data_IF_045097115431
#
_entry.id   IF_045097115431
#
_cell.length_a   1.000
_cell.length_b   1.000
_cell.length_c   1.000
_cell.angle_alpha   90.00
_cell.angle_beta   90.00
_cell.angle_gamma   90.00
#
_symmetry.space_group_name_H-M   'P 1'
#
loop_
_entity.id
_entity.type
_entity.pdbx_description
1 polymer ?
#
# COMPACT_ATOMS: atom_id res chain seq x y z
N UNK A 1 24.50 -31.95 20.79
CA UNK A 1 23.15 -32.94 20.15
C UNK A 1 22.38 -32.09 20.95
N UNK A 2 21.52 -30.66 20.92
CA UNK A 2 20.85 -29.87 21.43
C UNK A 2 19.41 -30.52 20.68
N UNK A 3 18.26 -30.79 21.50
CA UNK A 3 17.22 -30.46 21.61
C UNK A 3 16.36 -29.37 21.08
N UNK A 4 15.83 -29.48 19.87
CA UNK A 4 14.72 -28.62 19.87
C UNK A 4 13.71 -28.76 20.79
N UNK A 5 13.33 -27.96 21.27
CA UNK A 5 12.17 -27.96 22.06
C UNK A 5 10.66 -28.00 21.13
N UNK A 6 9.55 -28.96 21.63
CA UNK A 6 8.80 -28.89 20.80
C UNK A 6 7.89 -27.75 20.88
N UNK A 7 7.13 -27.60 19.75
CA UNK A 7 6.22 -26.13 19.93
C UNK A 7 5.47 -26.57 21.43
N UNK A 8 4.95 -26.07 22.08
CA UNK A 8 3.25 -26.56 23.24
C UNK A 8 2.77 -25.62 21.90
N UNK A 9 1.39 -26.16 21.51
CA UNK A 9 -0.03 -25.54 20.91
C UNK A 9 -0.31 -24.92 22.03
N UNK A 10 -0.69 -23.07 21.37
CA UNK A 10 -1.42 -22.43 22.49
C UNK A 10 -2.87 -23.04 21.76
N UNK A 11 -4.33 -22.91 22.49
CA UNK A 11 -5.35 -23.85 22.70
C UNK A 11 -5.79 -22.61 21.59
N UNK A 12 -6.95 -23.03 20.72
CA UNK A 12 -7.60 -22.48 19.74
C UNK A 12 -8.49 -21.39 20.21
N UNK A 13 -8.95 -21.16 21.72
CA UNK A 13 -9.53 -20.27 21.69
C UNK A 13 -8.60 -19.05 22.69
N UNK A 14 -7.33 -19.65 23.02
CA UNK A 14 -6.43 -18.45 22.90
C UNK A 14 -5.61 -17.55 22.10
N UNK A 15 -5.58 -18.58 20.67
CA UNK A 15 -5.16 -17.97 19.65
C UNK A 15 -6.43 -17.43 19.06
N UNK A 16 -7.30 -17.25 19.65
CA UNK A 16 -8.79 -16.65 18.71
C UNK A 16 -9.10 -15.40 19.27
N UNK A 17 -8.63 -15.31 20.80
CA UNK A 17 -9.02 -13.81 21.53
C UNK A 17 -7.60 -12.89 21.81
N UNK A 18 -5.95 -14.07 21.23
CA UNK A 18 -5.47 -12.82 20.41
C UNK A 18 -5.36 -12.33 19.35
N UNK A 19 -5.77 -12.93 18.01
CA UNK A 19 -6.42 -13.06 17.22
C UNK A 19 -7.13 -12.04 16.78
N UNK A 20 -8.08 -11.78 17.84
CA UNK A 20 -9.44 -10.74 17.12
C UNK A 20 -9.08 -9.27 17.50
N UNK A 21 -7.84 -9.33 18.66
CA UNK A 21 -7.39 -7.85 19.36
C UNK A 21 -6.51 -7.06 18.73
N UNK A 22 -5.48 -8.04 18.60
CA UNK A 22 -3.99 -7.52 18.56
C UNK A 22 -3.69 -7.21 16.70
N UNK A 23 -4.66 -8.30 16.52
CA UNK A 23 -4.25 -8.35 14.83
C UNK A 23 -4.82 -7.15 13.68
N UNK A 24 -5.66 -6.67 14.53
CA UNK A 24 -6.33 -4.61 14.24
C UNK A 24 -5.49 -3.66 13.66
N UNK A 25 -4.73 -3.23 14.98
CA UNK A 25 -3.73 -2.62 15.01
C UNK A 25 -2.46 -2.69 14.20
N UNK A 26 -1.98 -3.80 13.73
CA UNK A 26 -1.23 -3.80 12.47
C UNK A 26 -1.43 -3.23 11.27
N UNK A 27 -2.74 -3.76 11.09
CA UNK A 27 -3.02 -3.07 9.60
C UNK A 27 -3.78 -1.97 10.24
N UNK A 28 -4.15 -1.46 11.01
CA UNK A 28 -4.71 0.11 11.08
C UNK A 28 -3.51 1.10 11.35
N UNK A 29 -1.77 0.44 11.77
CA UNK A 29 -0.96 1.16 11.65
C UNK A 29 -0.30 1.40 10.35
N UNK A 30 -0.01 0.22 9.42
CA UNK A 30 0.01 0.40 8.04
C UNK A 30 -0.95 1.02 6.87
N UNK A 31 -1.89 0.59 7.04
CA UNK A 31 -3.28 1.44 5.84
C UNK A 31 -4.25 2.65 6.82
N UNK A 32 -3.40 3.74 7.53
CA UNK A 32 -3.37 4.86 8.26
C UNK A 32 -4.53 5.56 6.93
N UNK A 33 -5.68 5.93 7.41
CA UNK A 33 -6.87 6.57 6.48
C UNK A 33 -7.74 5.76 5.69
N UNK A 34 -7.19 5.03 4.86
CA UNK A 34 -8.03 4.32 3.97
C UNK A 34 -7.22 2.63 3.97
N UNK A 35 -8.46 1.82 3.69
CA UNK A 35 -8.54 0.64 3.17
C UNK A 35 -8.97 0.43 1.65
N UNK A 36 -8.44 0.44 0.78
CA UNK A 36 -8.88 0.18 -0.87
C UNK A 36 -8.63 -1.62 -1.09
N UNK A 37 -9.95 -2.06 -1.34
CA UNK A 37 -10.21 -3.21 -1.41
C UNK A 37 -10.79 -3.40 -3.08
N UNK A 38 -9.64 -4.18 -4.27
CA UNK A 38 -9.85 -4.66 -5.67
C UNK A 38 -11.00 -6.12 -5.18
N UNK A 39 -12.37 -5.88 -5.96
CA UNK A 39 -12.97 -6.60 -5.60
C UNK A 39 -12.83 -7.42 -7.20
N UNK A 40 -12.93 -8.84 -6.48
CA UNK A 40 -12.99 -10.03 -7.45
C UNK A 40 -13.95 -11.19 -7.12
N UNK A 41 -14.72 -11.73 -8.50
CA UNK A 41 -15.47 -12.34 -8.39
C UNK A 41 -14.99 -14.01 -7.56
N UNK A 42 -15.56 -14.56 -6.71
CA UNK A 42 -14.93 -16.14 -6.14
C UNK A 42 -14.63 -17.03 -6.98
N UNK A 43 -15.75 -17.15 -7.72
CA UNK A 43 -15.44 -18.23 -9.14
C UNK A 43 -15.26 -18.68 -9.91
N UNK A 44 -13.91 -19.07 -9.72
CA UNK A 44 -12.44 -18.92 -10.57
C UNK A 44 -12.60 -19.87 -12.12
N UNK A 45 -13.04 -19.18 -12.69
CA UNK A 45 -12.66 -18.87 -14.37
C UNK A 45 -11.63 -17.48 -14.32
N UNK A 46 -11.01 -17.65 -14.37
CA UNK A 46 -9.64 -16.77 -14.52
C UNK A 46 -10.15 -15.59 -15.89
N UNK A 47 -10.65 -14.43 -15.61
CA UNK A 47 -10.74 -13.75 -16.83
C UNK A 47 -12.11 -13.49 -16.75
N UNK A 48 -13.36 -13.67 -16.45
CA UNK A 48 -14.65 -13.22 -15.80
C UNK A 48 -14.40 -11.52 -15.57
N UNK A 49 -14.71 -10.35 -16.13
CA UNK A 49 -14.86 -9.22 -16.00
C UNK A 49 -16.60 -9.15 -14.39
N UNK A 50 -15.98 -8.18 -13.58
CA UNK A 50 -17.20 -8.04 -12.90
C UNK A 50 -18.30 -7.77 -13.74
N UNK A 51 -19.70 -7.88 -13.41
CA UNK A 51 -20.83 -7.30 -14.10
C UNK A 51 -20.42 -5.71 -13.97
N UNK A 52 -20.99 -4.92 -15.05
CA UNK A 52 -21.03 -3.38 -15.26
C UNK A 52 -20.88 -2.87 -14.09
N UNK A 53 -22.45 -3.13 -13.49
CA UNK A 53 -22.76 -2.53 -12.35
C UNK A 53 -22.36 -2.50 -10.83
N UNK A 54 -20.94 -3.52 -10.88
CA UNK A 54 -21.02 -3.95 -9.57
C UNK A 54 -19.28 -3.18 -9.81
N UNK A 55 -19.14 -2.61 -7.92
CA UNK A 55 -17.98 -1.88 -7.73
C UNK A 55 -16.72 -2.83 -8.19
N UNK A 56 -15.67 -1.90 -9.06
CA UNK A 56 -14.35 -2.58 -9.01
C UNK A 56 -13.34 -2.82 -7.58
N UNK A 57 -13.71 -1.52 -6.88
CA UNK A 57 -13.60 -1.19 -5.49
C UNK A 57 -13.79 -0.94 -4.34
N UNK A 58 -13.55 -1.35 -3.58
CA UNK A 58 -14.71 -0.54 -2.14
C UNK A 58 -13.29 -0.12 -1.40
N UNK A 59 -13.41 1.41 -0.86
CA UNK A 59 -12.93 2.17 -0.03
C UNK A 59 -13.27 2.22 1.02
N UNK A 60 -12.95 2.10 2.88
CA UNK A 60 -13.50 2.42 3.51
C UNK A 60 -12.08 3.38 4.37
N UNK A 61 -12.92 4.10 5.07
CA UNK A 61 -11.97 5.62 5.16
C UNK A 61 -12.10 5.60 7.03
N UNK A 62 -11.19 5.91 7.60
CA UNK A 62 -10.98 6.08 8.98
C UNK A 62 -10.12 7.22 9.71
N UNK A 63 -10.67 8.16 10.41
CA UNK A 63 -10.59 9.06 10.42
C UNK A 63 -9.59 9.85 11.36
N UNK A 64 -9.02 7.99 11.69
CA UNK A 64 -8.17 8.25 13.08
C UNK A 64 -8.56 8.11 14.46
N UNK A 65 -9.67 8.74 15.07
CA UNK A 65 -10.42 8.63 16.34
C UNK A 65 -10.44 7.63 16.88
N UNK A 66 -11.27 6.82 15.65
CA UNK A 66 -11.39 5.20 16.20
C UNK A 66 -11.18 4.14 15.30
N UNK A 67 -10.22 3.61 14.99
CA UNK A 67 -9.23 3.59 13.71
C UNK A 67 -10.06 1.90 13.74
N UNK A 68 -10.89 1.24 14.67
CA UNK A 68 -11.95 -0.11 14.11
C UNK A 68 -13.13 0.29 13.52
N UNK A 69 -13.82 1.51 13.57
CA UNK A 69 -15.10 1.97 12.74
C UNK A 69 -14.39 2.63 11.62
N UNK A 70 -14.53 2.47 10.41
CA UNK A 70 -14.83 3.28 9.46
C UNK A 70 -15.62 4.42 9.43
N UNK A 71 -15.06 5.87 8.92
CA UNK A 71 -16.42 6.80 9.11
C UNK A 71 -16.56 7.11 7.09
N UNK A 72 -16.30 6.55 6.51
CA UNK A 72 -16.75 6.63 4.98
C UNK A 72 -16.77 5.11 4.43
N UNK A 73 -17.65 4.99 3.50
CA UNK A 73 -18.14 3.84 2.67
C UNK A 73 -17.36 4.38 1.05
N UNK A 74 -16.74 3.96 -0.03
CA UNK A 74 -16.49 4.77 -1.23
C UNK A 74 -16.63 3.18 -1.92
N UNK A 75 -17.60 3.38 -3.30
CA UNK A 75 -17.88 1.95 -4.06
C UNK A 75 -17.48 2.87 -5.03
N UNK A 76 -16.39 2.08 -5.65
CA UNK A 76 -15.48 2.65 -7.12
C UNK A 76 -15.16 4.30 -6.64
N UNK A 77 -16.11 5.03 -7.39
CA UNK A 77 -15.50 6.97 -7.27
C UNK A 77 -17.11 7.05 -6.22
N UNK A 78 -18.17 6.47 -5.90
CA UNK A 78 -18.90 6.62 -5.67
C UNK A 78 -18.65 6.65 -3.78
N UNK A 79 -19.13 8.01 -3.09
CA UNK A 79 -19.11 7.97 -1.67
C UNK A 79 -20.76 7.30 -1.60
N UNK A 80 -20.57 6.72 -0.30
CA UNK A 80 -22.07 5.80 -0.06
C UNK A 80 -22.24 7.05 1.39
N UNK A 81 -23.89 7.36 1.60
CA UNK A 81 -24.07 7.89 2.85
C UNK A 81 -24.20 7.22 3.91
N UNK A 82 -24.07 7.51 5.14
CA UNK A 82 -23.48 6.65 6.24
C UNK A 82 -25.10 6.26 6.76
N UNK A 83 -26.49 6.44 6.29
CA UNK A 83 -27.55 5.91 6.36
C UNK A 83 -27.69 4.64 5.84
N UNK A 84 -27.14 4.27 4.41
CA UNK A 84 -26.94 3.22 3.33
C UNK A 84 -26.27 2.15 4.02
N UNK A 85 -25.62 2.42 4.75
CA UNK A 85 -24.23 1.12 5.05
C UNK A 85 -23.97 1.25 6.54
N UNK A 86 -23.39 0.24 7.01
CA UNK A 86 -23.04 0.09 8.26
C UNK A 86 -21.57 -0.94 8.42
N UNK A 87 -21.17 -0.76 9.76
CA UNK A 87 -19.71 -1.32 9.50
C UNK A 87 -20.13 -1.83 11.29
N UNK A 88 -19.71 -3.51 11.70
CA UNK A 88 -19.57 -3.87 12.76
C UNK A 88 -18.18 -4.12 12.94
N UNK A 89 -18.01 -3.26 13.70
CA UNK A 89 -16.35 -3.80 14.22
C UNK A 89 -15.77 -4.93 15.02
N UNK A 90 -17.26 -5.50 15.86
CA UNK A 90 -16.65 -6.44 16.31
C UNK A 90 -16.22 -7.72 15.36
N UNK A 91 -17.16 -7.71 14.23
CA UNK A 91 -17.00 -9.34 13.56
C UNK A 91 -16.32 -8.41 12.27
N UNK A 92 -16.10 -7.55 11.87
CA UNK A 92 -15.58 -6.87 10.21
C UNK A 92 -16.56 -6.77 9.58
N UNK A 93 -18.13 -7.13 9.79
CA UNK A 93 -18.98 -6.99 8.81
C UNK A 93 -19.47 -5.78 8.04
N UNK A 94 -19.04 -5.50 7.26
CA UNK A 94 -19.81 -4.48 6.27
C UNK A 94 -20.57 -4.93 5.25
N UNK A 95 -21.54 -3.48 5.45
CA UNK A 95 -23.04 -4.08 4.96
C UNK A 95 -23.85 -2.86 4.29
N UNK A 96 -24.27 -2.83 3.37
CA UNK A 96 -25.09 -1.77 1.73
C UNK A 96 -26.02 -2.06 1.46
N UNK A 97 -27.09 -1.15 1.92
CA UNK A 97 -28.83 -1.39 0.25
C UNK A 97 -28.95 -0.13 0.22
N UNK A 98 -29.02 0.39 -1.33
CA UNK A 98 -29.66 1.82 -1.68
C UNK A 98 -30.06 1.62 -3.08
N UNK A 99 -30.36 2.51 -3.82
CA UNK A 99 -30.73 2.58 -4.97
C UNK A 99 -29.85 3.59 -5.64
N UNK A 100 -28.77 3.50 -6.42
CA UNK A 100 -28.29 4.41 -7.77
C UNK A 100 -29.07 5.15 -8.18
N UNK A 101 -28.11 6.54 -9.23
CA UNK A 101 -28.92 7.76 -9.59
C UNK A 101 -29.74 7.10 -10.63
N UNK A 102 -29.45 5.70 -11.31
CA UNK A 102 -30.51 5.12 -12.50
C UNK A 102 -31.56 4.35 -11.85
N UNK A 103 -31.95 4.48 -10.47
CA UNK A 103 -32.41 3.30 -9.48
C UNK A 103 -32.38 2.39 -9.77
N UNK A 104 -31.04 1.90 -9.74
CA UNK A 104 -30.73 0.01 -9.52
C UNK A 104 -30.14 -0.13 -8.41
N UNK A 105 -30.62 -1.06 -7.76
CA UNK A 105 -30.19 -1.54 -6.49
C UNK A 105 -29.11 -1.77 -6.03
N UNK A 106 -28.33 -1.39 -5.45
CA UNK A 106 -26.52 -1.86 -4.87
C UNK A 106 -26.86 -2.08 -3.57
N UNK A 107 -26.32 -3.48 -3.33
CA UNK A 107 -26.06 -3.99 -1.75
C UNK A 107 -25.51 -5.05 -2.20
N UNK A 108 -24.66 -4.99 -0.42
CA UNK A 108 -23.44 -5.85 -0.26
C UNK A 108 -23.41 -6.16 0.78
N UNK A 109 -22.91 -7.35 1.25
CA UNK A 109 -22.92 -8.04 2.82
C UNK A 109 -21.34 -8.67 2.73
N UNK A 110 -20.39 -7.96 2.97
CA UNK A 110 -18.89 -8.83 3.15
C UNK A 110 -18.41 -8.83 4.61
N UNK A 111 -17.70 -9.68 4.62
CA UNK A 111 -16.99 -10.02 6.15
C UNK A 111 -15.78 -10.03 5.79
N UNK A 112 -14.95 -9.17 6.64
CA UNK A 112 -13.40 -9.02 6.92
C UNK A 112 -12.60 -10.25 7.37
N UNK A 113 -11.91 -10.50 6.89
CA UNK A 113 -10.87 -12.14 6.93
C UNK A 113 -9.52 -11.47 7.20
N UNK A 114 -9.11 -12.19 7.83
CA UNK A 114 -7.22 -12.56 8.37
C UNK A 114 -6.67 -10.86 8.47
N UNK A 115 -7.44 -10.78 10.26
CA UNK A 115 -7.12 -8.94 10.69
C UNK A 115 -7.91 -8.01 9.68
N UNK A 116 -8.60 -8.17 8.25
CA UNK A 116 -8.91 -6.91 7.44
C UNK A 116 -7.60 -6.88 6.57
N UNK A 117 -7.27 -7.64 6.18
CA UNK A 117 -6.18 -7.82 4.56
C UNK A 117 -7.12 -8.28 3.52
N UNK A 118 -8.42 -8.80 3.96
CA UNK A 118 -9.15 -8.95 2.78
C UNK A 118 -10.90 -8.93 3.20
N UNK A 119 -11.81 -8.89 2.60
CA UNK A 119 -12.53 -8.90 2.52
C UNK A 119 -13.71 -10.06 1.81
N UNK A 120 -14.22 -11.05 2.22
CA UNK A 120 -15.23 -12.01 1.47
C UNK A 120 -16.51 -11.66 1.85
N UNK A 121 -17.85 -12.00 0.83
CA UNK A 121 -19.16 -12.44 0.97
C UNK A 121 -19.73 -12.28 -0.55
N UNK A 122 -20.79 -11.37 -0.44
CA UNK A 122 -21.53 -11.14 -1.63
C UNK A 122 -21.62 -9.78 -2.33
N UNK A 123 -21.77 -9.69 -3.59
CA UNK A 123 -22.87 -7.93 -3.74
C UNK A 123 -24.00 -8.52 -4.74
N UNK A 124 -24.94 -7.90 -4.55
CA UNK A 124 -26.39 -7.75 -5.46
C UNK A 124 -26.21 -6.97 -6.70
N UNK A 125 -26.21 -7.21 -8.09
CA UNK A 125 -26.34 -6.57 -8.99
C UNK A 125 -27.79 -6.86 -10.00
N UNK A 126 -28.46 -6.02 -9.99
CA UNK A 126 -30.01 -5.62 -9.99
C UNK A 126 -30.44 -7.15 -8.90
N UNK A 127 -30.92 -8.20 -9.69
CA UNK A 127 -31.80 -9.73 -8.75
C UNK A 127 -30.58 -10.66 -8.48
N UNK A 128 -29.50 -10.48 -9.35
CA UNK A 128 -28.51 -11.80 -9.31
C UNK A 128 -27.33 -11.50 -8.04
N UNK A 129 -27.34 -12.46 -7.38
CA UNK A 129 -26.44 -12.60 -6.22
C UNK A 129 -25.15 -12.79 -6.52
N UNK A 130 -23.81 -12.46 -6.48
CA UNK A 130 -22.23 -12.79 -7.06
C UNK A 130 -21.68 -13.23 -5.64
N UNK A 131 -21.09 -14.21 -5.73
CA UNK A 131 -19.67 -14.19 -4.11
C UNK A 131 -18.56 -13.54 -4.63
N UNK A 132 -18.02 -12.42 -3.70
CA UNK A 132 -16.81 -11.95 -3.92
C UNK A 132 -15.84 -11.90 -2.89
N UNK A 133 -14.63 -11.17 -3.22
CA UNK A 133 -13.41 -11.27 -2.46
C UNK A 133 -12.73 -9.96 -2.98
N UNK A 134 -12.64 -8.65 -1.82
CA UNK A 134 -12.21 -8.03 -1.59
C UNK A 134 -10.46 -8.12 -1.44
N UNK A 135 -9.55 -7.78 -2.14
CA UNK A 135 -8.17 -7.94 -1.84
C UNK A 135 -7.57 -7.13 -1.30
N UNK A 136 -6.86 -6.24 -0.39
CA UNK A 136 -6.32 -5.15 -0.17
C UNK A 136 -5.45 -4.77 -1.34
N UNK A 137 -5.74 -3.50 -1.87
CA UNK A 137 -4.91 -2.67 -2.85
C UNK A 137 -3.55 -2.63 -1.56
N UNK A 138 -1.93 -3.19 -2.66
CA UNK A 138 -0.70 -3.00 -2.07
C UNK A 138 -0.34 -1.51 -1.97
N UNK A 139 0.59 -1.41 -1.11
CA UNK A 139 0.96 -0.13 -0.34
C UNK A 139 2.46 0.18 -1.24
N UNK A 140 2.34 1.26 -1.60
CA UNK A 140 3.67 1.67 -2.60
C UNK A 140 4.33 3.10 -2.07
N UNK A 141 5.23 3.31 -1.72
CA UNK A 141 6.74 4.21 -1.63
C UNK A 141 7.48 4.45 -2.39
N UNK A 142 7.08 6.00 -2.79
CA UNK A 142 8.34 6.41 -3.79
C UNK A 142 9.37 6.78 -2.27
N UNK A 143 10.37 6.05 -3.19
CA UNK A 143 12.04 6.02 -2.51
C UNK A 143 12.98 6.98 -3.18
N UNK A 144 13.43 7.26 -2.10
CA UNK A 144 14.63 8.15 -2.96
C UNK A 144 15.92 7.22 -2.27
N UNK A 145 17.19 7.18 -2.85
CA UNK A 145 18.35 6.18 -2.55
C UNK A 145 19.67 7.29 -2.27
N UNK A 146 20.35 6.58 -1.49
CA UNK A 146 21.76 7.71 -1.44
C UNK A 146 22.88 6.27 -1.11
N UNK A 147 24.38 6.88 -1.85
CA UNK A 147 25.27 6.20 -0.89
C UNK A 147 26.23 7.20 -0.12
N UNK A 148 26.76 6.37 0.68
CA UNK A 148 27.36 7.31 1.56
C UNK A 148 26.77 7.47 3.26
N UNK A 149 25.65 7.26 2.92
CA UNK A 149 25.04 7.87 4.10
C UNK A 149 25.42 7.26 5.41
N UNK A 150 26.42 6.54 5.42
CA UNK A 150 27.14 5.68 6.65
C UNK A 150 26.50 4.77 7.29
N UNK A 151 25.25 3.96 6.24
CA UNK A 151 25.20 2.66 6.01
C UNK A 151 25.85 1.69 5.74
N UNK A 152 25.74 0.49 6.53
CA UNK A 152 26.56 -0.71 6.55
C UNK A 152 26.17 -2.09 6.89
N UNK A 153 26.95 -3.24 6.20
CA UNK A 153 25.94 -4.60 6.09
C UNK A 153 27.24 -5.17 7.16
N UNK A 154 26.65 -5.78 8.10
CA UNK A 154 27.47 -6.87 9.01
C UNK A 154 27.15 -8.55 9.25
N UNK A 155 28.31 -9.28 9.29
CA UNK A 155 27.50 -11.07 9.20
C UNK A 155 27.98 -11.59 8.02
N UNK A 156 27.47 -13.03 7.92
CA UNK A 156 27.51 -13.55 6.82
C UNK A 156 26.32 -14.38 6.18
N UNK A 157 26.24 -14.50 5.36
CA UNK A 157 24.68 -14.94 4.83
C UNK A 157 25.24 -16.33 5.38
N UNK A 158 23.63 -16.74 5.28
CA UNK A 158 22.29 -15.93 5.47
C UNK A 158 22.02 -15.06 6.60
N UNK A 159 22.89 -14.87 7.59
CA UNK A 159 22.84 -14.07 8.40
C UNK A 159 23.49 -12.70 8.51
N UNK A 160 23.04 -12.00 7.23
CA UNK A 160 23.17 -10.19 7.35
C UNK A 160 22.38 -9.54 8.00
N UNK A 161 23.25 -8.35 8.62
CA UNK A 161 22.70 -7.62 9.07
C UNK A 161 22.42 -5.88 8.88
N UNK A 162 21.97 -5.37 8.11
CA UNK A 162 22.20 -3.97 7.70
C UNK A 162 21.80 -2.82 9.27
N UNK A 163 22.82 -1.91 9.22
CA UNK A 163 22.77 -0.70 10.18
C UNK A 163 22.62 0.21 9.58
N UNK A 164 22.04 1.33 10.04
CA UNK A 164 21.73 3.01 9.86
C UNK A 164 21.46 3.32 10.60
N UNK A 165 21.97 4.57 10.72
CA UNK A 165 21.59 5.55 11.71
C UNK A 165 20.84 6.90 11.37
N UNK A 166 19.62 7.38 11.21
CA UNK A 166 19.19 8.57 10.62
C UNK A 166 19.83 9.82 11.08
N UNK A 167 20.37 9.59 12.38
CA UNK A 167 20.94 11.25 12.71
C UNK A 167 22.63 11.57 12.45
N UNK A 168 23.30 10.45 11.96
CA UNK A 168 24.43 10.34 11.49
C UNK A 168 24.78 11.47 10.88
N UNK A 169 25.84 12.65 10.63
CA UNK A 169 26.01 13.69 9.85
C UNK A 169 25.80 13.33 8.22
N UNK A 170 26.60 12.02 7.57
CA UNK A 170 26.33 11.51 6.58
C UNK A 170 25.29 11.18 6.30
N UNK A 171 24.21 10.65 6.92
CA UNK A 171 22.93 10.43 6.70
C UNK A 171 22.43 11.65 6.20
N UNK A 172 22.46 12.59 6.65
CA UNK A 172 21.70 14.06 6.89
C UNK A 172 22.10 14.79 5.60
N UNK A 173 23.61 14.74 5.27
CA UNK A 173 24.08 15.69 4.39
C UNK A 173 24.39 14.48 2.71
N UNK A 174 23.91 13.62 3.07
CA UNK A 174 24.29 12.76 1.63
C UNK A 174 23.88 13.06 0.32
N UNK A 175 23.95 12.74 -0.79
CA UNK A 175 23.44 13.15 -1.82
C UNK A 175 22.39 12.34 -2.24
N UNK A 176 21.20 12.73 -2.05
CA UNK A 176 20.14 11.69 -2.31
C UNK A 176 19.71 11.78 -3.54
N UNK A 177 19.25 10.79 -4.56
CA UNK A 177 18.81 10.43 -5.66
C UNK A 177 17.45 10.14 -5.40
N UNK A 178 16.68 11.39 -5.66
CA UNK A 178 15.05 11.74 -5.78
C UNK A 178 14.41 10.61 -6.76
N UNK A 179 13.53 10.15 -6.49
CA UNK A 179 12.60 9.22 -7.30
C UNK A 179 13.17 8.14 -7.87
N UNK A 180 14.23 7.10 -7.48
CA UNK A 180 14.94 6.20 -8.08
C UNK A 180 13.98 4.99 -8.03
N UNK A 181 13.26 4.69 -6.89
CA UNK A 181 13.15 3.22 -6.58
C UNK A 181 11.19 3.49 -6.33
N UNK A 182 10.56 2.64 -6.75
CA UNK A 182 9.29 2.37 -6.21
C UNK A 182 9.02 0.84 -5.58
N UNK A 183 9.06 1.67 -4.15
CA UNK A 183 8.83 -0.05 -4.06
C UNK A 183 7.19 -0.65 -3.12
N UNK A 184 6.60 -1.51 -3.42
CA UNK A 184 5.59 -1.93 -3.46
C UNK A 184 5.31 -2.85 -2.76
N UNK A 185 4.75 -3.10 -1.53
CA UNK A 185 4.45 -4.65 -0.78
C UNK A 185 3.15 -4.67 -0.48
N UNK A 186 2.34 -6.46 -0.53
CA UNK A 186 1.01 -6.46 0.27
C UNK A 186 1.55 -7.38 1.19
N UNK A 187 0.27 -7.34 2.44
CA UNK A 187 0.31 -8.56 3.19
C UNK A 187 -0.88 -9.42 2.31
N UNK A 188 -0.34 -10.56 2.33
CA UNK A 188 -1.40 -11.41 2.17
C UNK A 188 -1.88 -12.47 3.28
N UNK A 189 -2.81 -12.70 3.64
CA UNK A 189 -3.24 -13.30 4.82
C UNK A 189 -3.80 -14.92 4.27
N UNK A 190 -3.27 -15.63 4.86
CA UNK A 190 -3.42 -17.07 4.10
C UNK A 190 -3.31 -18.00 5.64
N UNK A 191 -4.79 -19.33 5.63
CA UNK A 191 -4.92 -19.93 6.72
C UNK A 191 -4.18 -21.43 6.19
N UNK A 192 -3.14 -21.47 7.15
CA UNK A 192 -2.62 -23.21 6.95
C UNK A 192 -2.62 -23.80 8.37
N UNK A 193 -3.36 -25.03 8.33
CA UNK A 193 -3.42 -26.13 9.06
C UNK A 193 -4.29 -25.35 10.11
N UNK A 194 -5.35 -24.38 10.08
CA UNK A 194 -6.12 -23.89 10.61
C UNK A 194 -5.32 -22.67 11.44
N UNK A 195 -4.79 -22.23 11.11
CA UNK A 195 -3.37 -20.76 11.51
C UNK A 195 -3.25 -19.68 10.46
N UNK A 196 -3.65 -18.55 10.86
CA UNK A 196 -3.29 -17.60 9.87
C UNK A 196 -2.05 -17.44 10.15
N UNK A 197 -1.40 -16.93 8.59
CA UNK A 197 0.02 -16.79 8.38
C UNK A 197 -0.18 -15.45 7.29
N UNK A 198 0.92 -14.63 7.31
CA UNK A 198 0.88 -13.99 6.59
C UNK A 198 2.03 -13.69 5.70
N UNK A 199 2.05 -13.71 4.44
CA UNK A 199 2.67 -13.32 3.45
C UNK A 199 3.30 -11.77 3.37
N UNK A 200 3.91 -11.46 3.01
CA UNK A 200 4.21 -9.92 2.11
C UNK A 200 5.10 -10.24 0.70
N UNK A 201 4.37 -9.97 -0.08
CA UNK A 201 4.87 -9.90 -1.09
C UNK A 201 4.99 -8.86 -1.81
N UNK A 202 6.81 -7.92 -2.13
CA UNK A 202 7.22 -7.26 -2.74
C UNK A 202 7.38 -7.10 -4.19
N UNK A 203 7.36 -5.79 -4.48
CA UNK A 203 7.77 -5.24 -6.10
C UNK A 203 8.85 -4.33 -5.90
N UNK A 204 9.70 -4.28 -6.92
CA UNK A 204 10.46 -3.03 -6.77
C UNK A 204 9.95 -2.51 -8.35
N UNK A 205 10.05 -1.21 -8.71
CA UNK A 205 10.14 -0.67 -9.71
C UNK A 205 11.15 0.94 -9.57
N UNK A 206 12.50 0.67 -11.13
CA UNK A 206 13.30 2.12 -11.34
C UNK A 206 12.76 2.98 -11.70
N UNK A 207 12.31 3.85 -11.29
CA UNK A 207 11.22 4.99 -11.84
C UNK A 207 12.25 5.41 -12.89
N UNK A 208 13.71 5.55 -13.13
CA UNK A 208 14.66 5.78 -14.22
C UNK A 208 14.81 5.40 -14.78
N UNK A 209 15.22 4.04 -14.85
CA UNK A 209 15.37 3.23 -15.74
C UNK A 209 13.99 2.83 -16.86
N UNK A 210 12.69 2.84 -15.77
CA UNK A 210 11.65 1.94 -16.13
C UNK A 210 11.41 0.17 -15.78
N UNK A 211 12.56 0.20 -15.28
CA UNK A 211 13.05 -1.59 -15.42
C UNK A 211 11.90 -2.08 -13.72
N UNK A 212 11.21 -3.40 -13.97
CA UNK A 212 10.56 -3.68 -12.86
C UNK A 212 11.15 -4.47 -12.51
N UNK A 213 10.83 -4.94 -10.82
CA UNK A 213 11.78 -6.84 -10.70
C UNK A 213 10.75 -7.11 -9.29
N UNK A 214 10.02 -8.43 -9.74
CA UNK A 214 8.78 -8.64 -8.17
C UNK A 214 9.84 -10.31 -8.18
N UNK A 215 10.29 -10.20 -6.93
CA UNK A 215 10.69 -11.68 -6.45
C UNK A 215 9.60 -12.41 -6.72
N UNK A 216 10.23 -14.10 -7.43
CA UNK A 216 9.56 -15.10 -7.53
C UNK A 216 8.73 -15.25 -5.96
N UNK A 217 7.16 -15.91 -6.24
CA UNK A 217 6.97 -16.34 -4.83
C UNK A 217 7.45 -17.47 -4.03
N UNK A 218 7.94 -17.16 -2.49
CA UNK A 218 8.53 -17.86 -1.53
C UNK A 218 10.00 -17.67 -1.97
N UNK A 219 10.45 -16.87 -2.82
CA UNK A 219 12.07 -17.05 -2.77
C UNK A 219 12.46 -15.77 -1.99
N UNK A 220 12.02 -15.13 -1.30
CA UNK A 220 11.56 -13.46 -0.26
C UNK A 220 11.28 -13.98 0.71
N UNK A 221 12.17 -14.01 2.04
CA UNK A 221 11.46 -13.60 3.21
C UNK A 221 11.63 -12.62 3.56
N UNK A 222 10.10 -11.69 4.44
CA UNK A 222 9.68 -10.38 4.90
C UNK A 222 9.79 -11.10 6.33
N UNK A 223 10.06 -10.37 7.53
CA UNK A 223 9.85 -10.05 8.62
C UNK A 223 9.77 -9.01 9.28
N UNK A 224 8.51 -8.78 9.90
CA UNK A 224 7.93 -7.45 10.54
C UNK A 224 7.94 -7.83 11.96
N UNK A 225 8.40 -6.61 12.90
CA UNK A 225 8.64 -6.84 14.23
C UNK A 225 7.33 -5.95 14.63
N UNK A 226 7.54 -6.33 16.30
CA UNK A 226 6.15 -5.33 16.58
C UNK A 226 6.40 -3.78 16.90
N UNK A 227 7.51 -3.57 16.43
CA UNK A 227 7.91 -1.76 16.37
C UNK A 227 7.66 -1.50 14.86
N UNK A 228 6.83 -2.16 13.91
CA UNK A 228 7.45 -1.70 12.81
C UNK A 228 8.54 -1.88 11.51
N UNK A 229 9.72 -2.44 12.45
CA UNK A 229 10.14 -2.76 11.55
C UNK A 229 10.43 -3.47 10.86
N UNK A 230 11.08 -3.46 9.22
CA UNK A 230 11.12 -4.47 8.66
C UNK A 230 12.41 -5.14 8.17
N UNK A 231 12.40 -6.73 7.45
CA UNK A 231 13.28 -6.79 7.03
C UNK A 231 13.18 -7.75 6.09
N UNK A 232 13.33 -7.68 5.00
CA UNK A 232 13.08 -8.46 3.32
C UNK A 232 14.71 -9.06 2.96
N UNK A 233 14.45 -10.23 2.72
CA UNK A 233 15.67 -10.91 2.50
C UNK A 233 15.69 -11.87 1.16
N UNK A 234 16.13 -11.37 0.21
CA UNK A 234 15.84 -12.60 -1.18
C UNK A 234 16.63 -13.59 -0.37
N UNK A 235 16.01 -15.10 -0.66
CA UNK A 235 16.58 -15.94 0.34
C UNK A 235 17.47 -17.20 -0.99
N UNK A 236 16.70 -16.98 -1.92
CA UNK A 236 17.25 -17.81 -3.43
C UNK A 236 16.75 -16.69 -4.65
N UNK A 237 18.05 -16.95 -5.78
CA UNK A 237 17.79 -16.16 -6.45
C UNK A 237 18.53 -15.10 -6.98
N UNK A 238 18.83 -14.66 -7.41
CA UNK A 238 19.69 -12.79 -7.78
C UNK A 238 18.23 -11.59 -8.28
N UNK A 239 18.30 -10.63 -7.60
CA UNK A 239 17.49 -9.46 -8.59
C UNK A 239 17.77 -9.36 -9.58
N UNK A 240 17.06 -8.65 -10.12
CA UNK A 240 17.16 -8.32 -12.11
C UNK A 240 18.00 -7.45 -11.97
N UNK A 241 18.70 -7.63 -13.21
CA UNK A 241 19.68 -6.66 -14.14
C UNK A 241 19.03 -5.68 -14.12
N UNK A 242 19.85 -4.31 -13.71
CA UNK A 242 19.32 -3.15 -13.68
C UNK A 242 20.69 -2.23 -14.22
N UNK A 243 20.41 -1.72 -15.39
CA UNK A 243 21.76 -0.91 -15.79
C UNK A 243 21.28 0.64 -16.00
N UNK A 244 22.02 1.28 -15.19
CA UNK A 244 21.73 3.17 -14.69
C UNK A 244 23.14 3.81 -15.40
N UNK A 245 23.70 2.27 -16.35
CA UNK A 245 25.17 3.66 -16.87
C UNK A 245 25.36 4.49 -18.02
N UNK A 246 23.65 4.38 -18.75
CA UNK A 246 23.42 5.01 -19.29
C UNK A 246 22.67 6.72 -18.57
N UNK A 247 22.48 6.67 -17.38
CA UNK A 247 22.06 7.94 -16.54
C UNK A 247 22.93 8.82 -16.85
N UNK A 248 22.63 10.01 -16.48
CA UNK A 248 23.56 11.63 -16.16
C UNK A 248 23.58 11.03 -14.30
N UNK A 249 25.21 11.75 -14.17
CA UNK A 249 25.20 12.11 -12.83
C UNK A 249 23.87 13.21 -11.98
N UNK A 250 23.65 12.33 -10.43
CA UNK A 250 24.48 11.58 -9.96
C UNK A 250 23.76 10.23 -10.19
N UNK A 251 22.65 10.34 -10.92
CA UNK A 251 21.64 8.82 -11.22
C UNK A 251 22.36 7.61 -11.33
N UNK A 252 23.65 7.91 -12.18
CA UNK A 252 24.28 6.41 -12.72
C UNK A 252 25.86 6.13 -11.33
N UNK A 253 25.86 6.61 -10.55
CA UNK A 253 26.68 6.73 -9.59
C UNK A 253 26.48 5.62 -8.30
N UNK A 254 24.93 4.98 -8.55
CA UNK A 254 24.45 3.63 -8.41
C UNK A 254 24.06 2.62 -9.44
N UNK A 255 24.80 1.57 -9.27
CA UNK A 255 24.51 0.47 -10.33
C UNK A 255 23.10 -0.41 -10.22
N UNK A 256 22.45 -0.38 -9.33
CA UNK A 256 21.18 -0.80 -9.02
C UNK A 256 20.43 -0.47 -8.17
N UNK A 257 19.43 -0.31 -8.20
CA UNK A 257 18.32 -0.11 -6.97
C UNK A 257 17.51 -1.47 -6.61
N UNK A 258 17.86 -2.27 -7.41
CA UNK A 258 16.89 -4.19 -6.43
C UNK A 258 17.48 -4.60 -5.63
N UNK A 259 17.58 -4.48 -4.36
CA UNK A 259 18.12 -4.82 -3.43
C UNK A 259 18.19 -6.80 -3.20
N UNK A 260 19.23 -7.31 -2.43
CA UNK A 260 19.18 -8.39 -2.19
C UNK A 260 18.52 -8.16 -0.65
N UNK A 261 18.51 -7.44 0.28
CA UNK A 261 18.18 -7.32 1.91
C UNK A 261 17.70 -5.72 1.72
N UNK A 262 16.57 -5.81 2.31
CA UNK A 262 16.26 -4.25 2.71
C UNK A 262 15.52 -4.38 4.61
N UNK A 263 16.44 -3.52 4.85
CA UNK A 263 15.80 -3.14 6.08
C UNK A 263 15.09 -2.27 6.33
N UNK A 264 14.19 -1.56 6.96
CA UNK A 264 13.73 -0.58 6.93
C UNK A 264 12.49 0.19 8.20
N UNK A 265 12.38 1.06 8.71
CA UNK A 265 11.36 0.64 9.65
C UNK A 265 10.58 2.33 8.81
N UNK A 266 9.16 1.92 9.26
CA UNK A 266 8.10 2.74 9.15
C UNK A 266 7.87 4.06 10.12
N UNK A 267 7.91 5.20 9.75
CA UNK A 267 7.59 6.62 10.60
C UNK A 267 6.37 7.45 10.34
N UNK A 268 6.03 7.57 10.99
CA UNK A 268 5.42 9.32 11.22
C UNK A 268 3.81 8.65 11.07
N UNK A 269 3.13 7.59 11.15
CA UNK A 269 2.07 6.52 11.12
C UNK A 269 2.25 6.13 9.47
N UNK A 270 3.29 5.57 9.29
CA UNK A 270 3.70 5.00 7.86
C UNK A 270 3.45 5.81 6.84
N UNK A 271 3.51 7.14 7.05
CA UNK A 271 3.68 8.48 5.65
C UNK A 271 5.13 8.12 5.57
N UNK A 272 6.30 7.75 6.00
CA UNK A 272 7.68 7.55 5.29
C UNK A 272 8.12 6.28 6.05
N UNK A 273 9.02 5.96 5.06
CA UNK A 273 9.95 4.83 5.04
C UNK A 273 11.11 5.31 5.28
N UNK A 274 12.18 4.67 6.38
CA UNK A 274 13.68 4.74 6.20
C UNK A 274 14.22 3.51 6.75
N UNK A 275 15.45 3.38 5.68
CA UNK A 275 16.57 1.93 5.82
C UNK A 275 17.31 2.39 4.95
N UNK A 276 17.63 1.08 5.37
CA UNK A 276 18.93 0.48 4.12
C UNK A 276 18.92 -0.54 3.14
N UNK A 277 19.45 -0.76 2.36
CA UNK A 277 19.72 -1.68 1.28
C UNK A 277 20.72 -2.44 1.09
N UNK A 278 20.77 -4.06 0.69
CA UNK A 278 22.64 -4.50 0.31
C UNK A 278 21.73 -4.54 -1.65
N UNK A 279 22.79 -3.78 -1.90
CA UNK A 279 22.55 -4.27 -3.34
C UNK A 279 23.47 -4.91 -3.70
N UNK A 280 24.02 -5.28 -5.40
CA UNK A 280 25.51 -5.61 -6.39
C UNK A 280 25.83 -7.04 -5.79
N UNK A 281 25.67 -7.42 -4.76
CA UNK A 281 26.27 -9.01 -3.73
C UNK A 281 25.51 -8.98 -2.49
N UNK A 282 24.67 -10.07 -2.26
CA UNK A 282 24.13 -10.99 -0.83
C UNK A 282 25.67 -11.34 -0.40
N UNK A 283 26.78 -10.43 0.42
CA UNK A 283 28.16 -10.16 0.98
C UNK A 283 27.91 -8.70 1.24
N UNK A 284 28.51 -9.18 2.58
CA UNK A 284 29.66 -8.12 3.25
C UNK A 284 30.42 -6.74 2.05
N UNK A 285 30.20 -8.17 0.67
CA UNK A 285 31.06 -6.86 -0.50
C UNK A 285 30.17 -6.19 -1.57
N UNK A 286 28.51 -6.41 -0.80
CA UNK A 286 27.87 -5.47 -1.75
C UNK A 286 27.85 -3.82 -1.35
N UNK A 287 26.65 -3.39 -2.36
CA UNK A 287 26.83 -1.79 -1.88
C UNK A 287 25.74 -1.82 -0.90
N UNK A 288 26.02 -1.59 0.20
CA UNK A 288 24.81 -0.53 1.29
C UNK A 288 24.26 0.77 0.71
N UNK A 289 22.88 0.88 -0.18
CA UNK A 289 22.54 2.20 -0.12
C UNK A 289 21.49 2.74 1.06
N UNK A 290 21.62 3.97 1.30
CA UNK A 290 20.49 3.97 2.02
C UNK A 290 18.93 4.47 1.44
N UNK A 291 17.85 4.70 2.32
CA UNK A 291 16.63 4.30 1.59
C UNK A 291 15.76 5.10 2.09
N UNK A 292 15.10 5.91 2.08
CA UNK A 292 13.79 7.27 2.47
C UNK A 292 12.79 7.23 1.29
N UNK A 293 11.55 6.94 1.62
CA UNK A 293 10.34 6.63 1.17
C UNK A 293 9.22 7.48 1.68
N UNK A 294 8.68 8.11 0.73
CA UNK A 294 7.33 8.64 0.84
C UNK A 294 5.90 7.82 0.18
N UNK A 295 5.03 7.33 1.10
CA UNK A 295 3.88 6.87 1.22
C UNK A 295 3.66 7.45 -0.28
N UNK A 296 3.04 6.51 -1.26
CA UNK A 296 2.08 6.97 -2.60
C UNK A 296 0.70 6.96 -1.68
N UNK A 297 -0.20 7.89 -1.29
CA UNK A 297 -1.48 7.53 -0.62
C UNK A 297 -2.33 7.33 -1.83
N UNK A 298 -3.46 6.14 -1.71
CA UNK A 298 -3.90 5.49 -2.56
C UNK A 298 -5.30 5.79 -1.89
N UNK A 299 -5.19 6.47 -0.66
CA UNK A 299 -6.21 7.39 0.49
C UNK A 299 -6.66 9.02 0.17
N UNK A 300 -5.70 9.65 -1.05
CA UNK A 300 -6.61 10.70 -1.90
C UNK A 300 -7.16 10.21 -2.34
N UNK A 301 -8.27 10.18 -2.34
CA UNK A 301 -9.63 9.60 -3.14
C UNK A 301 -10.54 10.26 -2.22
N UNK A 302 -11.60 11.38 -2.66
CA UNK A 302 -12.92 11.70 -2.91
C UNK A 302 -13.34 13.05 -3.24
N UNK A 303 -13.97 13.82 -2.99
CA UNK A 303 -14.97 14.88 -3.42
C UNK A 303 -14.20 16.01 -2.53
N UNK A 304 -13.58 17.13 -2.73
CA UNK A 304 -13.40 18.14 -2.04
C UNK A 304 -13.72 20.03 -2.53
N UNK A 305 -14.11 20.60 -1.35
CA UNK A 305 -14.77 21.75 -1.68
C UNK A 305 -13.41 22.86 -1.71
N UNK A 306 -13.21 23.34 -2.00
CA UNK A 306 -12.46 24.67 -2.67
C UNK A 306 -13.39 25.90 -2.37
N UNK A 307 -12.94 27.03 -1.53
CA UNK A 307 -13.61 27.91 -2.32
C UNK A 307 -12.78 28.60 -2.45
N UNK A 308 -13.38 29.67 -3.46
CA UNK A 308 -12.65 30.85 -3.95
C UNK A 308 -12.15 32.08 -3.32
N UNK A 309 -11.51 33.24 -4.15
CA UNK A 309 -11.31 34.07 -3.27
C UNK A 309 -12.63 35.12 -2.86
N UNK A 310 -13.60 34.77 -3.97
CA UNK A 310 -14.99 35.58 -3.86
C UNK A 310 -16.37 34.48 -2.94
N UNK A 311 -15.58 33.72 -2.22
CA UNK A 311 -16.60 32.78 -0.87
C UNK A 311 -17.27 31.83 -2.17
N UNK A 312 -17.13 31.50 -3.30
CA UNK A 312 -17.52 30.21 -4.07
C UNK A 312 -17.09 28.84 -3.83
N UNK A 313 -17.75 27.80 -3.14
CA UNK A 313 -17.78 26.54 -3.47
C UNK A 313 -17.66 26.35 -4.53
N UNK A 314 -16.45 25.79 -5.42
CA UNK A 314 -15.90 24.51 -6.13
C UNK A 314 -15.71 22.91 -5.86
N UNK A 315 -16.45 22.33 -6.52
CA UNK A 315 -15.79 20.79 -6.25
C UNK A 315 -14.78 20.40 -6.84
N UNK A 316 -14.17 19.81 -6.48
CA UNK A 316 -12.70 18.94 -7.46
C UNK A 316 -12.75 17.43 -6.73
N UNK A 317 -12.96 16.43 -7.58
CA UNK A 317 -12.67 15.30 -7.00
C UNK A 317 -11.38 14.41 -7.19
N UNK A 318 -10.74 13.63 -6.25
CA UNK A 318 -9.39 13.21 -6.61
C UNK A 318 -9.71 11.63 -6.86
N UNK A 319 -9.64 10.65 -7.48
CA UNK A 319 -9.43 9.66 -7.88
C UNK A 319 -8.15 8.89 -8.29
N UNK A 320 -7.87 7.58 -8.10
CA UNK A 320 -7.18 6.92 -9.19
C UNK A 320 -5.66 7.66 -9.15
N UNK A 321 -5.36 8.25 -8.08
CA UNK A 321 -4.18 9.30 -8.55
C UNK A 321 -4.29 10.66 -8.91
N UNK A 322 -5.25 10.85 -9.26
CA UNK A 322 -5.25 11.86 -10.74
C UNK A 322 -6.60 12.96 -9.82
N UNK A 323 -6.08 14.47 -10.05
CA UNK A 323 -7.39 15.40 -10.24
C UNK A 323 -8.32 14.91 -11.19
N UNK A 324 -9.83 15.21 -11.00
CA UNK A 324 -11.08 14.56 -11.80
C UNK A 324 -11.34 16.38 -11.88
N UNK A 325 -12.01 16.45 -12.99
CA UNK A 325 -12.80 17.94 -13.24
C UNK A 325 -13.85 17.58 -14.13
N UNK A 326 -14.90 17.63 -13.74
CA UNK A 326 -16.26 17.20 -14.46
C UNK A 326 -16.08 15.97 -14.66
N UNK A 327 -16.04 15.09 -13.83
CA UNK A 327 -15.58 13.59 -14.12
C UNK A 327 -14.57 13.66 -15.28
N UNK A 328 -13.51 14.05 -15.81
CA UNK A 328 -13.07 14.11 -17.06
C UNK A 328 -11.23 14.03 -15.86
N UNK A 329 -10.42 13.50 -15.97
CA UNK A 329 -9.49 13.60 -15.58
C UNK A 329 -8.06 14.26 -16.30
N UNK A 330 -7.96 15.06 -15.73
CA UNK A 330 -6.69 15.80 -15.56
C UNK A 330 -5.28 15.05 -16.02
N UNK A 331 -4.50 14.89 -16.97
CA UNK A 331 -3.83 13.58 -17.44
C UNK A 331 -2.58 14.54 -17.06
N UNK A 332 -2.55 15.60 -16.70
CA UNK A 332 -1.18 16.39 -16.15
C UNK A 332 -1.47 16.44 -14.56
N UNK A 333 -1.75 15.70 -13.88
CA UNK A 333 -1.88 15.65 -12.17
C UNK A 333 -1.58 14.50 -11.93
N UNK A 334 -1.39 14.18 -10.68
CA UNK A 334 -0.86 13.03 -10.11
C UNK A 334 -1.16 13.42 -8.44
N UNK A 335 -1.29 12.32 -7.78
CA UNK A 335 -0.75 12.42 -6.43
C UNK A 335 0.46 11.81 -6.18
N UNK A 336 1.29 12.62 -5.29
CA UNK A 336 2.36 12.58 -5.19
C UNK A 336 2.30 12.95 -3.31
N UNK A 337 2.97 11.73 -2.35
CA UNK A 337 3.06 12.19 -1.28
C UNK A 337 1.49 12.42 -0.49
N UNK A 338 1.78 13.38 0.42
CA UNK A 338 0.32 13.47 0.59
C UNK A 338 -0.43 14.70 -0.45
N UNK A 339 0.24 15.34 -1.50
CA UNK A 339 0.09 16.57 -2.65
C UNK A 339 -0.77 15.97 -3.47
N UNK A 340 -1.67 16.50 -4.20
CA UNK A 340 -2.24 17.15 -5.57
C UNK A 340 -1.35 17.88 -6.61
N UNK A 341 -0.59 17.28 -7.16
CA UNK A 341 0.25 18.18 -8.28
C UNK A 341 -0.79 18.14 -9.27
N UNK A 342 -0.72 19.37 -9.97
CA UNK A 342 -1.26 19.54 -11.31
C UNK A 342 -0.66 20.72 -12.02
N UNK A 343 -0.73 20.72 -13.43
CA UNK A 343 -0.18 21.99 -14.33
C UNK A 343 -0.96 22.11 -15.70
N UNK A 344 -0.80 22.85 -16.33
CA UNK A 344 -1.67 23.11 -17.83
C UNK A 344 -3.03 22.53 -18.01
N UNK A 345 -4.08 23.39 -16.53
CA UNK A 345 -4.83 23.41 -16.61
C UNK A 345 -5.78 24.13 -17.49
N UNK A 346 -6.50 24.03 -18.43
CA UNK A 346 -7.29 24.35 -19.47
C UNK A 346 -7.60 26.46 -18.46
N UNK A 347 -8.09 26.81 -19.16
CA UNK A 347 -9.02 28.26 -18.97
C UNK A 347 -10.09 27.96 -18.08
N UNK A 348 -11.30 26.79 -18.93
CA UNK A 348 -12.16 26.36 -19.03
C UNK A 348 -12.11 25.26 -17.37
N UNK A 349 -11.66 24.48 -16.80
CA UNK A 349 -10.84 24.14 -15.83
C UNK A 349 -10.51 24.60 -14.90
N UNK A 350 -9.79 25.71 -14.98
CA UNK A 350 -9.57 26.78 -14.12
C UNK A 350 -10.77 27.39 -13.72
N UNK A 351 -11.64 27.92 -14.56
CA UNK A 351 -12.72 28.86 -14.02
C UNK A 351 -13.48 28.02 -13.42
N UNK A 352 -13.58 26.80 -13.65
CA UNK A 352 -14.72 25.73 -13.38
C UNK A 352 -14.47 25.46 -11.74
N UNK A 353 -13.26 25.11 -11.47
CA UNK A 353 -12.51 24.49 -10.33
C UNK A 353 -11.96 25.83 -9.07
N UNK A 354 -11.80 26.86 -9.95
CA UNK A 354 -10.74 27.76 -9.41
C UNK A 354 -9.20 27.59 -8.76
N UNK A 355 -9.20 26.78 -9.06
CA UNK A 355 -7.04 25.98 -9.42
C UNK A 355 -6.68 26.80 -10.31
N UNK A 356 -5.45 27.73 -10.37
CA UNK A 356 -4.42 27.95 -11.41
C UNK A 356 -3.94 27.23 -12.40
N UNK A 357 -3.25 27.58 -12.84
CA UNK A 357 -2.59 27.19 -14.41
C UNK A 357 -2.17 25.85 -13.69
#
# INVERSE_FOLDING_TARGET
>A
MSSFGKPQAISAKVASTLHEQGHHKLLDDLHQGVRTFDVRLKDHRMGIALPKHMPNQISLFFDGRNRAEPTQLHLDNLPVPRNFWSYNANNGVLSWHFKDGHGKTQSGHLTALNGGSSLQGSLLDEDTQYGVQGVLAPITYLCSVASDTGAFVTGTPPALQLHYDTNDDRWKSANWIEKALDFTYQIKGQVIVGQPTYNIVASFKDEQTGTSWKPEDLTMLCVMDANSNFTFHLNQGAPAADDRSSLPAPQNSIKTVFPYMMQFHLENASMNLVGAMLTESDSQLGTVLGVKGVFQNPSIKGYYGLTDDSGNEKLISVHDGQLHIDHQPVATSAVKGSQLLYHSLSDAQQKATGLPA
#
